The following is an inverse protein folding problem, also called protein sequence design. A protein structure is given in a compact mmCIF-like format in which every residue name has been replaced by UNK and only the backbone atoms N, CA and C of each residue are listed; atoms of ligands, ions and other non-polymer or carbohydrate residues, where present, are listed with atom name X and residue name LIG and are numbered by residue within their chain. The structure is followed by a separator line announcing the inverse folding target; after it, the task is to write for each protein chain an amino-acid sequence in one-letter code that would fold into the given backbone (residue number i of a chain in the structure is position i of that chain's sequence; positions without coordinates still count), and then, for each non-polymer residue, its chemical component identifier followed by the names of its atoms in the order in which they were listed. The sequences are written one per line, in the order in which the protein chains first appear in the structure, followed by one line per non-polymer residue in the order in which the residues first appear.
data_IF_389470985481
#
_entry.id   IF_389470985481
#
_cell.length_a   1.000
_cell.length_b   1.000
_cell.length_c   1.000
_cell.angle_alpha   90.00
_cell.angle_beta   90.00
_cell.angle_gamma   90.00
#
_symmetry.space_group_name_H-M   'P 1'
#
loop_
_entity.id
_entity.type
_entity.pdbx_description
1 polymer ?
#
# COMPACT_ATOMS: atom_id res chain seq x y z
N UNK A 1 19.95 35.42 -12.89
CA UNK A 1 19.80 35.22 -11.73
C UNK A 1 19.80 33.75 -11.40
N UNK A 2 20.19 34.00 -9.66
CA UNK A 2 19.69 32.40 -9.58
C UNK A 2 18.22 32.27 -9.03
N UNK A 3 17.60 31.00 -8.81
CA UNK A 3 16.39 30.75 -7.93
C UNK A 3 17.17 30.10 -7.06
N UNK A 4 16.73 30.60 -5.70
CA UNK A 4 16.73 29.50 -4.69
C UNK A 4 15.45 28.19 -4.97
N UNK A 5 15.75 26.92 -4.65
CA UNK A 5 14.63 26.11 -4.62
C UNK A 5 15.48 25.18 -3.25
N UNK A 6 14.61 24.55 -2.19
CA UNK A 6 14.55 23.66 -1.46
C UNK A 6 13.98 22.47 -1.28
N UNK A 7 14.96 21.63 -1.71
CA UNK A 7 14.37 19.67 -1.71
C UNK A 7 14.97 19.26 -0.28
N UNK A 8 14.26 18.57 0.69
CA UNK A 8 14.17 18.21 2.03
C UNK A 8 15.37 18.83 2.33
N UNK A 9 15.30 20.18 2.58
CA UNK A 9 16.08 20.75 3.48
C UNK A 9 17.46 21.22 2.56
N UNK A 10 17.58 20.32 1.71
CA UNK A 10 19.00 21.12 0.13
C UNK A 10 18.53 22.44 0.34
N UNK A 11 19.24 23.46 0.35
CA UNK A 11 19.29 24.73 -0.74
C UNK A 11 19.70 24.41 -2.27
N UNK A 12 19.36 24.83 -3.35
CA UNK A 12 20.06 24.65 -4.16
C UNK A 12 19.65 25.74 -5.58
N UNK A 13 20.81 26.51 -5.52
CA UNK A 13 20.79 27.66 -6.50
C UNK A 13 20.49 27.67 -7.84
N UNK A 14 19.43 26.98 -8.86
CA UNK A 14 18.87 27.07 -9.61
C UNK A 14 19.00 28.27 -10.62
N UNK A 15 19.41 28.21 -11.99
CA UNK A 15 19.57 29.28 -12.79
C UNK A 15 17.99 29.85 -13.37
N UNK A 16 17.85 31.16 -13.39
CA UNK A 16 16.55 31.69 -13.76
C UNK A 16 17.20 31.80 -15.56
N UNK A 17 16.44 31.86 -15.99
CA UNK A 17 16.77 31.80 -17.39
C UNK A 17 17.50 32.70 -18.24
N UNK A 18 18.02 32.04 -19.20
CA UNK A 18 18.88 33.50 -20.26
C UNK A 18 20.91 33.67 -19.61
N UNK A 19 21.06 32.43 -18.90
CA UNK A 19 22.49 32.37 -18.25
C UNK A 19 23.41 31.25 -18.45
N UNK A 20 24.11 31.29 -19.11
CA UNK A 20 25.13 30.41 -19.75
C UNK A 20 26.62 30.03 -18.61
N UNK A 21 26.39 30.33 -17.30
CA UNK A 21 27.43 29.56 -16.76
C UNK A 21 27.63 27.95 -16.62
N UNK A 22 28.51 27.39 -16.00
CA UNK A 22 28.49 26.06 -15.64
C UNK A 22 27.86 25.53 -14.67
N UNK A 23 26.57 25.04 -15.02
CA UNK A 23 24.97 24.72 -14.08
C UNK A 23 25.42 23.42 -13.88
N UNK A 24 26.39 22.88 -14.49
CA UNK A 24 26.28 20.92 -14.07
C UNK A 24 26.32 20.88 -12.25
N UNK A 25 27.19 21.44 -11.47
CA UNK A 25 26.87 21.31 -10.12
C UNK A 25 25.48 21.57 -9.30
N UNK A 26 25.15 22.51 -10.09
CA UNK A 26 23.53 22.62 -9.73
C UNK A 26 22.34 21.81 -10.02
N UNK A 27 22.70 21.45 -11.35
CA UNK A 27 21.65 19.99 -11.63
C UNK A 27 22.03 18.66 -11.39
N UNK A 28 23.47 18.50 -10.80
CA UNK A 28 23.81 17.34 -10.37
C UNK A 28 23.46 17.32 -8.66
N UNK A 29 22.75 18.44 -8.03
CA UNK A 29 22.83 18.58 -6.32
C UNK A 29 21.05 18.66 -6.86
N UNK A 30 20.90 18.96 -7.91
CA UNK A 30 19.09 18.71 -7.92
C UNK A 30 18.76 17.64 -8.04
N UNK A 31 19.40 16.46 -8.85
CA UNK A 31 19.09 15.45 -9.17
C UNK A 31 19.31 14.39 -7.51
N UNK A 32 20.38 14.65 -7.37
CA UNK A 32 20.35 13.88 -5.79
C UNK A 32 19.77 14.27 -4.44
N UNK A 33 19.30 15.72 -4.59
CA UNK A 33 17.96 16.14 -3.69
C UNK A 33 16.87 15.47 -3.95
N UNK A 34 16.87 15.42 -5.34
CA UNK A 34 15.21 14.75 -5.66
C UNK A 34 15.41 13.22 -5.95
N UNK A 35 16.45 12.15 -5.84
CA UNK A 35 16.74 11.30 -5.75
C UNK A 35 16.39 10.94 -4.08
N UNK A 36 16.82 11.57 -3.01
CA UNK A 36 17.35 11.35 -2.06
C UNK A 36 15.53 11.71 -1.37
N UNK A 37 15.15 12.43 -2.08
CA UNK A 37 13.24 12.85 -1.37
C UNK A 37 12.84 12.10 -1.61
N UNK A 38 12.64 11.56 -2.91
CA UNK A 38 11.86 10.18 -3.25
C UNK A 38 12.28 9.15 -2.71
N UNK A 39 13.68 8.33 -2.64
CA UNK A 39 13.65 7.61 -1.06
C UNK A 39 13.23 7.04 -0.31
N UNK A 40 13.55 8.80 0.34
CA UNK A 40 12.50 9.42 1.79
C UNK A 40 11.09 8.60 1.80
N UNK A 41 10.47 8.84 -0.17
CA UNK A 41 8.79 8.62 0.27
C UNK A 41 8.59 7.13 0.45
N UNK A 42 9.09 6.39 -0.24
CA UNK A 42 8.91 4.84 0.08
C UNK A 42 10.07 4.26 0.68
N UNK A 43 9.03 4.10 2.01
CA UNK A 43 9.70 3.03 2.76
C UNK A 43 9.79 1.47 2.43
N UNK A 44 10.73 1.12 2.52
CA UNK A 44 11.61 -0.22 2.44
C UNK A 44 10.34 -1.84 2.51
N UNK A 45 9.58 -1.35 3.11
CA UNK A 45 8.50 -2.63 3.24
C UNK A 45 6.93 -1.70 3.06
N UNK A 46 6.67 -0.70 1.63
CA UNK A 46 6.12 0.22 1.69
C UNK A 46 5.64 -0.41 0.03
N UNK A 47 4.22 -0.67 -0.46
CA UNK A 47 3.68 -1.70 -1.25
C UNK A 47 2.67 -0.66 -2.08
N UNK A 48 3.40 -0.36 -3.00
CA UNK A 48 2.85 0.29 -4.48
C UNK A 48 1.54 -0.09 -4.84
N UNK A 49 0.86 0.85 -5.16
CA UNK A 49 -0.77 0.52 -5.60
C UNK A 49 -0.74 -0.65 -6.79
N UNK A 50 -1.53 -1.65 -6.37
CA UNK A 50 -1.06 -2.81 -7.03
C UNK A 50 -2.77 -3.63 -7.28
N UNK A 51 -2.86 -4.35 -8.07
CA UNK A 51 -4.36 -5.54 -8.15
C UNK A 51 -4.14 -6.81 -8.12
N UNK A 52 -4.72 -7.69 -7.67
CA UNK A 52 -4.66 -9.12 -7.89
C UNK A 52 -6.22 -9.47 -8.26
N UNK A 53 -6.21 -10.31 -8.73
CA UNK A 53 -7.40 -11.47 -9.16
C UNK A 53 -7.77 -11.94 -7.98
N UNK A 54 -8.90 -12.17 -7.26
CA UNK A 54 -9.36 -13.34 -6.10
C UNK A 54 -10.24 -13.72 -6.40
N UNK A 55 -10.39 -14.89 -6.36
CA UNK A 55 -11.82 -16.14 -6.05
C UNK A 55 -12.24 -16.10 -4.84
N UNK A 56 -13.59 -17.30 -5.10
CA UNK A 56 -14.19 -17.65 -4.06
C UNK A 56 -13.50 -18.81 -3.48
N UNK A 57 -12.98 -17.81 -2.16
CA UNK A 57 -12.16 -18.75 -1.02
C UNK A 57 -12.34 -19.14 -0.25
N UNK A 58 -12.78 -20.39 0.18
CA UNK A 58 -13.24 -21.17 1.28
C UNK A 58 -12.06 -21.04 2.16
N UNK A 59 -10.48 -21.06 1.77
CA UNK A 59 -9.32 -21.13 2.68
C UNK A 59 -8.89 -20.04 2.68
N UNK A 60 -7.81 -19.96 3.48
CA UNK A 60 -7.21 -18.68 3.69
C UNK A 60 -6.19 -18.66 2.42
N UNK A 61 -6.02 -17.47 1.66
CA UNK A 61 -5.17 -17.82 0.77
C UNK A 61 -4.13 -16.25 0.86
N UNK A 62 -3.05 -16.31 0.71
CA UNK A 62 -1.83 -15.24 1.02
C UNK A 62 -2.08 -14.29 0.11
N UNK A 63 -1.79 -13.16 0.33
CA UNK A 63 -1.67 -11.97 -0.59
C UNK A 63 -0.10 -11.66 -0.30
N UNK A 64 1.06 -12.15 -1.56
CA UNK A 64 2.09 -12.45 -1.70
C UNK A 64 2.54 -10.88 -1.44
N UNK A 65 2.28 -10.08 -1.99
CA UNK A 65 2.83 -8.51 -1.59
C UNK A 65 2.90 -7.77 -0.45
N UNK A 66 1.52 -8.40 0.53
CA UNK A 66 1.36 -7.51 2.24
C UNK A 66 1.64 -8.89 2.77
N UNK A 67 3.00 -8.69 3.06
CA UNK A 67 4.29 -9.92 4.00
C UNK A 67 5.07 -8.61 5.07
N UNK A 68 4.91 -8.47 5.98
CA UNK A 68 5.63 -7.72 6.99
C UNK A 68 6.15 -7.85 7.93
N UNK A 69 8.14 -8.08 8.03
CA UNK A 69 8.58 -8.88 8.61
C UNK A 69 8.60 -8.07 10.21
N UNK A 70 7.95 -9.11 11.13
CA UNK A 70 8.11 -8.60 12.92
C UNK A 70 9.20 -8.18 13.10
N UNK A 71 10.46 -8.35 12.36
CA UNK A 71 11.92 -7.96 13.07
C UNK A 71 12.14 -6.60 13.00
N UNK A 72 11.55 -5.81 12.03
CA UNK A 72 11.46 -4.55 11.33
C UNK A 72 10.07 -3.76 11.29
N UNK A 73 8.70 -4.28 10.94
CA UNK A 73 8.10 -3.39 10.52
C UNK A 73 6.87 -3.56 12.20
N UNK A 74 6.58 -2.10 12.96
CA UNK A 74 6.13 -2.06 13.71
C UNK A 74 4.39 -1.95 13.23
N UNK A 75 4.37 -1.15 12.87
CA UNK A 75 2.57 -0.85 11.86
C UNK A 75 2.51 -0.63 10.70
N UNK A 76 1.49 -0.71 9.70
CA UNK A 76 1.02 -0.78 8.35
C UNK A 76 -0.12 -0.46 8.67
N UNK A 77 -0.52 0.87 7.61
CA UNK A 77 -1.98 1.46 7.21
C UNK A 77 -2.04 0.75 5.50
N UNK A 78 -2.95 -0.18 5.44
CA UNK A 78 -3.66 -0.45 4.11
C UNK A 78 -4.71 -0.07 3.68
N UNK A 79 -4.85 0.65 2.31
CA UNK A 79 -6.17 0.89 1.69
C UNK A 79 -6.14 0.05 0.49
N UNK A 80 -7.54 0.29 0.52
CA UNK A 80 -8.22 -1.51 -0.82
C UNK A 80 -8.99 -0.75 -1.00
N UNK A 81 -9.39 -1.98 -2.09
CA UNK A 81 -11.17 -2.01 -2.53
C UNK A 81 -10.84 -3.09 -3.27
N UNK A 82 -12.30 -3.51 -3.07
CA UNK A 82 -13.09 -4.83 -3.57
C UNK A 82 -13.87 -4.55 -4.36
N UNK A 83 -13.62 -5.79 -5.34
CA UNK A 83 -14.73 -5.46 -6.75
C UNK A 83 -15.10 -7.35 -6.76
N UNK A 84 -16.16 -7.84 -6.27
CA UNK A 84 -16.72 -9.41 -6.91
C UNK A 84 -18.00 -8.88 -7.62
N UNK A 85 -17.79 -10.24 -9.01
CA UNK A 85 -19.57 -9.68 -9.67
C UNK A 85 -19.59 -11.33 -10.22
N UNK A 86 -20.80 -12.17 -10.45
CA UNK A 86 -21.12 -13.13 -10.94
C UNK A 86 -21.96 -12.76 -12.60
N UNK A 87 -22.11 -13.17 -13.12
CA UNK A 87 -23.23 -13.31 -14.10
C UNK A 87 -24.84 -13.11 -13.55
N UNK A 88 -24.84 -13.81 -12.22
CA UNK A 88 -26.15 -13.37 -11.36
C UNK A 88 -26.53 -11.69 -11.64
N UNK A 89 -28.02 -11.42 -12.22
CA UNK A 89 -28.74 -9.82 -11.86
C UNK A 89 -28.38 -9.54 -10.29
N UNK A 90 -27.32 -8.55 -9.90
CA UNK A 90 -27.41 -8.16 -8.46
C UNK A 90 -26.54 -8.66 -7.31
N UNK A 91 -25.92 -9.40 -8.43
CA UNK A 91 -24.64 -10.52 -7.78
C UNK A 91 -23.21 -9.63 -8.12
N UNK A 92 -23.56 -8.04 -7.25
CA UNK A 92 -21.91 -7.22 -7.55
C UNK A 92 -21.37 -7.16 -6.08
N UNK A 93 -20.63 -6.70 -5.50
CA UNK A 93 -20.06 -6.77 -4.21
C UNK A 93 -18.89 -5.90 -4.57
N UNK A 94 -19.25 -4.44 -3.97
CA UNK A 94 -17.96 -3.55 -3.55
C UNK A 94 -17.91 -3.27 -2.27
N UNK A 95 -16.46 -3.16 -1.65
CA UNK A 95 -15.81 -2.64 -0.93
C UNK A 95 -14.92 -1.53 -0.58
N UNK A 96 -14.68 -0.84 0.06
CA UNK A 96 -13.59 -0.18 -0.06
C UNK A 96 -13.39 0.70 1.17
N UNK A 97 -11.89 0.69 2.04
CA UNK A 97 -11.54 0.75 3.08
C UNK A 97 -9.86 0.91 3.70
N UNK A 98 -9.75 1.21 4.72
CA UNK A 98 -8.42 1.32 5.50
C UNK A 98 -8.41 -0.21 6.15
N UNK A 99 -6.94 -0.71 5.86
CA UNK A 99 -6.59 -1.67 7.43
C UNK A 99 -5.22 -1.12 8.12
N UNK A 100 -5.58 -1.36 9.62
CA UNK A 100 -4.23 -1.19 10.34
C UNK A 100 -3.95 -1.99 10.88
N UNK A 101 -2.70 -2.79 10.56
CA UNK A 101 -1.95 -3.17 11.53
C UNK A 101 -0.72 -3.11 12.29
N UNK A 102 -0.58 -3.56 13.33
CA UNK A 102 -0.18 -3.53 14.33
C UNK A 102 0.46 -4.63 15.23
N UNK A 103 2.02 -4.64 15.38
CA UNK A 103 2.65 -5.88 15.83
C UNK A 103 2.98 -5.27 17.53
N UNK A 104 2.31 -6.34 17.83
CA UNK A 104 2.43 -6.28 19.72
C UNK A 104 3.88 -7.64 19.84
N UNK A 105 5.07 -7.17 20.23
CA UNK A 105 5.98 -7.96 20.25
C UNK A 105 5.68 -8.57 21.92
N UNK A 106 5.21 -8.13 22.80
CA UNK A 106 4.93 -8.70 23.57
C UNK A 106 4.49 -10.16 24.19
N UNK A 107 2.94 -9.86 23.10
CA UNK A 107 2.46 -11.24 22.50
C UNK A 107 3.02 -11.90 21.60
N UNK A 108 3.89 -11.25 20.65
CA UNK A 108 4.01 -11.97 19.24
C UNK A 108 3.01 -12.16 18.30
N UNK A 109 1.98 -11.10 18.24
CA UNK A 109 0.73 -11.34 17.33
C UNK A 109 0.58 -10.04 16.50
N UNK A 110 -0.10 -10.34 15.98
CA UNK A 110 -0.52 -8.78 14.89
C UNK A 110 -1.85 -8.29 15.49
N UNK A 111 -1.96 -7.15 15.50
CA UNK A 111 -3.88 -7.03 16.11
C UNK A 111 -4.27 -6.28 14.23
N UNK A 112 -5.07 -6.43 13.62
CA UNK A 112 -5.63 -6.02 12.20
C UNK A 112 -7.03 -5.28 12.67
N UNK A 113 -6.98 -4.24 12.71
CA UNK A 113 -8.27 -3.56 12.33
C UNK A 113 -8.68 -3.03 11.05
N UNK A 114 -9.92 -2.97 10.86
CA UNK A 114 -10.29 -2.60 9.66
C UNK A 114 -11.34 -1.63 9.76
N UNK A 115 -11.79 -0.42 8.53
CA UNK A 115 -12.72 0.42 8.86
C UNK A 115 -13.11 0.35 7.22
N UNK A 116 -14.33 0.16 6.60
CA UNK A 116 -14.74 0.01 5.17
C UNK A 116 -16.21 0.71 4.78
N UNK A 117 -16.12 0.92 3.96
CA UNK A 117 -17.77 1.32 2.88
C UNK A 117 -18.07 0.46 1.69
N UNK A 118 -19.34 0.25 1.78
CA UNK A 118 -19.79 -1.07 0.53
C UNK A 118 -20.99 -1.17 0.45
N UNK A 119 -21.04 -2.19 -0.04
CA UNK A 119 -22.88 -3.09 -0.02
C UNK A 119 -22.58 -4.28 0.40
N UNK A 120 -21.19 -4.63 0.81
CA UNK A 120 -21.42 -5.76 1.79
C UNK A 120 -21.11 -5.79 3.27
N UNK A 121 -21.61 -6.50 4.03
CA UNK A 121 -21.23 -6.65 5.28
C UNK A 121 -20.42 -6.78 6.11
N UNK A 122 -19.13 -6.61 5.28
CA UNK A 122 -17.66 -6.72 5.38
C UNK A 122 -16.92 -8.06 5.56
N UNK A 123 -18.19 -9.11 5.66
CA UNK A 123 -17.85 -10.29 6.01
C UNK A 123 -17.64 -11.29 4.56
N UNK A 124 -17.78 -10.59 3.69
CA UNK A 124 -17.69 -11.34 2.26
C UNK A 124 -16.50 -11.21 1.96
N UNK A 125 -15.22 -10.71 2.30
CA UNK A 125 -13.95 -10.63 1.97
C UNK A 125 -13.25 -10.90 3.20
N UNK A 126 -13.19 -11.41 3.79
CA UNK A 126 -12.52 -11.66 5.54
C UNK A 126 -10.30 -11.44 5.38
N UNK A 127 -10.23 -10.38 6.00
CA UNK A 127 -8.92 -10.25 6.36
C UNK A 127 -8.26 -10.89 7.49
N UNK A 128 -7.14 -11.16 7.38
CA UNK A 128 -6.12 -11.80 8.51
C UNK A 128 -5.05 -11.83 8.29
N UNK A 129 -4.22 -11.68 9.46
CA UNK A 129 -2.48 -11.87 9.10
C UNK A 129 -1.76 -13.00 10.11
N UNK A 130 -1.03 -13.78 9.67
CA UNK A 130 -0.23 -14.50 10.95
C UNK A 130 0.68 -13.89 11.87
N UNK A 131 1.46 -14.71 12.69
CA UNK A 131 2.61 -14.50 13.02
C UNK A 131 3.60 -13.77 13.22
N UNK A 132 3.64 -13.97 11.47
CA UNK A 132 5.48 -13.81 11.31
C UNK A 132 4.91 -12.05 9.90
N UNK A 133 3.24 -11.90 10.12
CA UNK A 133 2.99 -10.66 9.48
C UNK A 133 2.92 -10.69 7.97
N UNK A 134 2.77 -12.15 7.40
CA UNK A 134 1.82 -12.80 6.22
C UNK A 134 0.34 -12.16 6.07
N UNK A 135 -0.10 -10.67 5.16
CA UNK A 135 -2.03 -11.13 5.08
C UNK A 135 -2.33 -12.04 4.37
N UNK A 136 -3.81 -12.29 4.33
CA UNK A 136 -4.19 -13.85 4.35
C UNK A 136 -5.70 -13.29 3.96
N UNK A 137 -6.59 -13.42 2.72
CA UNK A 137 -7.56 -13.47 2.47
C UNK A 137 -8.70 -14.64 2.51
N UNK A 138 -10.23 -14.50 2.96
CA UNK A 138 -10.72 -15.95 2.32
C UNK A 138 -12.37 -14.93 2.02
N UNK A 139 -12.87 -15.85 0.87
CA UNK A 139 -14.25 -14.79 0.91
C UNK A 139 -15.63 -16.14 0.53
N UNK A 140 -16.73 -15.43 0.90
CA UNK A 140 -17.71 -16.26 0.81
C UNK A 140 -18.08 -16.53 -0.72
N UNK A 141 -18.37 -17.45 -0.96
CA UNK A 141 -19.04 -18.25 -2.12
C UNK A 141 -20.25 -17.32 -2.71
N UNK A 142 -19.72 -16.33 -3.87
CA UNK A 142 -20.62 -15.67 -4.66
C UNK A 142 -21.07 -16.46 -5.75
N UNK A 143 -22.16 -16.50 -5.66
CA UNK A 143 -23.40 -17.35 -6.33
C UNK A 143 -23.42 -16.82 -7.70
N UNK A 144 -23.16 -17.93 -8.65
CA UNK A 144 -22.70 -17.51 -10.71
C UNK A 144 -22.23 -18.75 -11.19
N UNK A 145 -22.09 -18.75 -12.82
CA UNK A 145 -21.21 -19.36 -13.62
C UNK A 145 -20.03 -18.65 -13.33
N UNK A 146 -20.21 -17.47 -13.82
CA UNK A 146 -18.86 -16.65 -14.35
C UNK A 146 -18.46 -15.83 -13.17
N UNK A 147 -17.73 -15.99 -12.38
CA UNK A 147 -16.92 -15.32 -11.19
C UNK A 147 -15.79 -14.31 -11.62
N UNK A 148 -15.95 -13.07 -11.23
CA UNK A 148 -14.89 -11.95 -11.60
C UNK A 148 -14.84 -11.49 -10.05
N UNK A 149 -13.18 -11.47 -9.79
CA UNK A 149 -13.37 -10.86 -8.25
C UNK A 149 -12.04 -9.92 -8.57
N UNK A 150 -11.66 -8.89 -8.12
CA UNK A 150 -10.40 -7.99 -7.95
C UNK A 150 -9.93 -7.72 -6.21
N UNK A 151 -8.74 -7.45 -5.92
CA UNK A 151 -8.81 -6.52 -4.86
C UNK A 151 -7.40 -5.67 -5.33
N UNK A 152 -7.72 -4.62 -5.45
CA UNK A 152 -6.91 -3.67 -5.26
C UNK A 152 -6.19 -2.87 -3.90
N UNK A 153 -5.21 -2.59 -3.77
CA UNK A 153 -4.37 -2.71 -2.61
C UNK A 153 -3.26 -1.68 -2.84
N UNK A 154 -2.72 -0.68 -1.71
CA UNK A 154 -1.29 -0.17 -1.69
C UNK A 154 -1.34 -0.40 0.51
N UNK A 155 -0.03 -0.54 0.29
CA UNK A 155 0.26 -0.14 1.61
C UNK A 155 1.80 0.78 2.24
N UNK A 156 1.26 1.10 3.25
CA UNK A 156 2.87 1.88 4.36
C UNK A 156 2.98 1.53 5.83
N UNK A 157 4.27 1.22 5.32
CA UNK A 157 4.69 0.71 6.78
C UNK A 157 5.66 1.30 7.44
N UNK A 158 5.13 1.72 8.52
CA UNK A 158 6.25 2.44 9.51
C UNK A 158 7.22 1.18 10.71
N UNK A 159 8.66 1.23 10.22
CA UNK A 159 9.21 0.97 10.88
C UNK A 159 9.64 0.47 13.19
N UNK A 160 10.17 -0.23 12.92
CA UNK A 160 10.68 -0.31 14.58
C UNK A 160 11.83 0.17 14.72
N UNK A 161 11.69 1.59 15.43
CA UNK A 161 13.00 2.44 15.67
C UNK A 161 14.13 1.53 16.41
#
# INVERSE_FOLDING_TARGET
MSVVITIQGTVIEFPSSGQSPNWAPAVIEFAQAVEQALLSSVGPYDVPPQAIDITNAASSTPITALSFPTSVVRSVDIRYSIFRKTDTPSSEEIEAGSMTLAYDSVSSTWSLERDFTGNTDGKTVTFTVDSVGQVFYTSSNLAGTNYSGKLSFAAQALLQS
#
